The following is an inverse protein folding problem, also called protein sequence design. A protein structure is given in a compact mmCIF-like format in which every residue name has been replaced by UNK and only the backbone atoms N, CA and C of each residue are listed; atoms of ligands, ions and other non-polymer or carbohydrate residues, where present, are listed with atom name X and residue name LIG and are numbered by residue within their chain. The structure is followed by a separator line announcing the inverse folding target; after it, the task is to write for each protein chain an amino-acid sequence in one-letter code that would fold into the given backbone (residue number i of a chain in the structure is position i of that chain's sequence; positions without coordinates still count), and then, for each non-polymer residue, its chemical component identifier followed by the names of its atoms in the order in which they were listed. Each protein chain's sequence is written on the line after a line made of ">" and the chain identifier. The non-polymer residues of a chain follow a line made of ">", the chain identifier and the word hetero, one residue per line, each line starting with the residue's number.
data_IF_063626364805
#
_entry.id   IF_063626364805
#
_cell.length_a   1.000
_cell.length_b   1.000
_cell.length_c   1.000
_cell.angle_alpha   90.00
_cell.angle_beta   90.00
_cell.angle_gamma   90.00
#
_symmetry.space_group_name_H-M   'P 1'
#
loop_
_entity.id
_entity.type
_entity.pdbx_description
1 polymer ?
#
# COMPACT_ATOMS: atom_id res chain seq x y z
N UNK A 1 -20.36 -19.69 -20.13
CA UNK A 1 -20.06 -19.13 -19.06
C UNK A 1 -21.33 -18.35 -18.47
N UNK A 2 -22.47 -17.60 -19.16
CA UNK A 2 -23.37 -17.30 -19.05
C UNK A 2 -24.00 -17.70 -17.81
N UNK A 3 -24.62 -19.07 -18.15
CA UNK A 3 -25.37 -20.49 -16.79
C UNK A 3 -24.72 -20.27 -15.42
N UNK A 4 -23.67 -20.41 -15.43
CA UNK A 4 -23.68 -19.62 -13.85
C UNK A 4 -23.65 -18.14 -13.04
N UNK A 5 -23.09 -17.07 -14.26
CA UNK A 5 -23.76 -15.93 -14.14
C UNK A 5 -25.08 -15.60 -13.77
N UNK A 6 -26.16 -16.26 -14.31
CA UNK A 6 -27.31 -16.33 -14.54
C UNK A 6 -27.80 -17.19 -12.95
N UNK A 7 -27.46 -17.78 -12.04
CA UNK A 7 -27.12 -18.59 -11.44
C UNK A 7 -26.90 -18.27 -9.98
N UNK A 8 -25.66 -17.01 -10.51
CA UNK A 8 -25.49 -16.25 -9.13
C UNK A 8 -26.08 -14.45 -8.79
N UNK A 9 -26.73 -14.41 -9.79
CA UNK A 9 -27.94 -13.65 -9.80
C UNK A 9 -29.26 -13.57 -9.09
N UNK A 10 -29.57 -15.01 -9.69
CA UNK A 10 -30.79 -15.42 -8.71
C UNK A 10 -30.58 -16.08 -7.41
N UNK A 11 -29.52 -16.35 -6.81
CA UNK A 11 -28.98 -16.49 -5.99
C UNK A 11 -28.92 -14.90 -5.10
N UNK A 12 -28.17 -14.20 -5.64
CA UNK A 12 -28.05 -13.16 -4.93
C UNK A 12 -29.38 -12.18 -5.21
N UNK A 13 -30.38 -12.46 -5.62
CA UNK A 13 -31.67 -12.12 -6.23
C UNK A 13 -32.45 -12.37 -4.37
N UNK A 14 -31.95 -13.45 -4.55
CA UNK A 14 -33.21 -13.87 -2.97
C UNK A 14 -32.04 -13.50 -2.09
N UNK A 15 -30.69 -13.72 -1.59
CA UNK A 15 -30.12 -12.78 -0.69
C UNK A 15 -30.29 -11.72 -0.49
N UNK A 16 -31.03 -10.56 -1.38
CA UNK A 16 -31.37 -8.96 -1.36
C UNK A 16 -32.71 -9.01 -0.50
N UNK A 17 -33.55 -10.28 -0.82
CA UNK A 17 -34.43 -10.35 0.42
C UNK A 17 -34.45 -10.65 1.47
N UNK A 18 -33.10 -10.70 1.99
CA UNK A 18 -32.23 -11.16 3.55
C UNK A 18 -31.46 -9.75 3.98
N UNK A 19 -31.79 -8.99 3.40
CA UNK A 19 -30.42 -7.71 3.49
C UNK A 19 -30.12 -7.34 5.59
N UNK A 20 -31.11 -7.66 5.71
CA UNK A 20 -30.96 -7.50 7.36
C UNK A 20 -30.18 -8.38 8.16
N UNK A 21 -29.58 -9.45 7.36
CA UNK A 21 -28.65 -10.75 7.76
C UNK A 21 -27.62 -9.89 7.48
N UNK A 22 -26.80 -9.51 6.28
CA UNK A 22 -25.80 -9.14 5.27
C UNK A 22 -25.36 -7.95 5.76
N UNK A 23 -26.38 -6.87 5.52
CA UNK A 23 -26.42 -5.72 5.79
C UNK A 23 -26.39 -5.36 3.70
N UNK A 24 -27.76 -4.52 3.65
CA UNK A 24 -28.04 -3.68 2.66
C UNK A 24 -26.92 -3.25 1.16
N UNK A 25 -25.53 -2.80 1.90
CA UNK A 25 -24.52 -2.23 1.23
C UNK A 25 -23.72 -3.20 0.39
N UNK A 26 -23.62 -4.83 1.26
CA UNK A 26 -22.79 -5.54 0.47
C UNK A 26 -23.64 -6.61 -0.63
N UNK A 27 -24.98 -6.66 -0.15
CA UNK A 27 -25.70 -7.23 -1.10
C UNK A 27 -25.63 -6.29 -2.29
N UNK A 28 -25.67 -5.53 -2.68
CA UNK A 28 -26.02 -4.29 -3.84
C UNK A 28 -24.99 -4.21 -5.00
N UNK A 29 -23.49 -4.08 -3.42
CA UNK A 29 -22.11 -4.18 -4.14
C UNK A 29 -21.93 -5.77 -5.14
N UNK A 30 -22.53 -6.98 -4.38
CA UNK A 30 -22.55 -8.26 -5.35
C UNK A 30 -22.77 -8.08 -6.72
N UNK A 31 -23.92 -7.61 -6.39
CA UNK A 31 -25.03 -7.42 -7.38
C UNK A 31 -24.75 -7.01 -8.92
N UNK A 32 -24.16 -5.48 -8.66
CA UNK A 32 -23.31 -4.86 -9.86
C UNK A 32 -22.41 -5.62 -10.60
N UNK A 33 -21.49 -6.48 -9.45
CA UNK A 33 -20.27 -7.30 -9.78
C UNK A 33 -20.94 -8.75 -11.43
N UNK A 34 -21.93 -8.71 -10.61
CA UNK A 34 -22.47 -9.89 -12.09
C UNK A 34 -22.47 -9.08 -12.86
N UNK A 35 -23.65 -8.22 -13.11
CA UNK A 35 -23.42 -7.12 -13.84
C UNK A 35 -22.14 -6.97 -15.03
N UNK A 36 -21.44 -6.35 -14.15
CA UNK A 36 -20.06 -5.89 -14.72
C UNK A 36 -19.30 -6.92 -15.31
N UNK A 37 -19.00 -8.20 -14.84
CA UNK A 37 -18.79 -9.58 -15.22
C UNK A 37 -19.25 -9.97 -16.79
N UNK A 38 -20.65 -10.01 -16.88
CA UNK A 38 -21.37 -10.10 -18.31
C UNK A 38 -20.64 -8.97 -18.89
N UNK A 39 -20.34 -7.59 -18.82
CA UNK A 39 -20.09 -6.41 -19.84
C UNK A 39 -18.75 -6.85 -19.89
N UNK A 40 -17.81 -7.23 -18.73
CA UNK A 40 -16.18 -6.85 -19.12
C UNK A 40 -15.35 -8.16 -18.82
N UNK A 41 -16.59 -9.22 -18.75
CA UNK A 41 -15.41 -10.36 -18.11
C UNK A 41 -15.36 -10.88 -16.96
N UNK A 42 -14.22 -11.65 -16.75
CA UNK A 42 -14.05 -12.16 -15.49
C UNK A 42 -13.37 -11.12 -14.59
N UNK A 43 -13.45 -11.46 -13.21
CA UNK A 43 -13.34 -10.29 -12.26
C UNK A 43 -11.84 -9.96 -11.95
N UNK A 44 -10.69 -10.46 -12.89
CA UNK A 44 -9.62 -10.24 -13.33
C UNK A 44 -9.34 -9.03 -14.21
N UNK A 45 -10.35 -8.95 -15.08
CA UNK A 45 -10.00 -8.32 -16.42
C UNK A 45 -10.34 -6.90 -16.15
N UNK A 46 -11.25 -6.70 -15.09
CA UNK A 46 -11.30 -5.20 -14.13
C UNK A 46 -11.19 -4.80 -12.97
N UNK A 47 -11.03 -5.76 -12.27
CA UNK A 47 -11.10 -5.74 -10.64
C UNK A 47 -9.34 -5.06 -10.81
N UNK A 48 -9.32 -3.86 -9.78
CA UNK A 48 -8.82 -3.06 -9.23
C UNK A 48 -7.56 -3.78 -7.93
N UNK A 49 -8.43 -5.12 -7.50
CA UNK A 49 -7.89 -5.67 -6.28
C UNK A 49 -5.82 -5.77 -6.62
N UNK A 50 -5.68 -6.70 -7.22
CA UNK A 50 -4.18 -6.76 -8.00
C UNK A 50 -3.45 -5.33 -7.79
N UNK A 51 -4.56 -3.81 -7.66
CA UNK A 51 -3.44 -3.01 -7.17
C UNK A 51 -3.96 -2.28 -6.22
N UNK A 52 -4.48 -3.35 -4.97
CA UNK A 52 -4.65 -2.66 -3.56
C UNK A 52 -3.84 -2.11 -2.84
N UNK A 53 -2.76 -3.05 -2.95
CA UNK A 53 -1.25 -3.23 -2.46
C UNK A 53 -0.31 -1.35 -2.92
N UNK A 54 -0.76 -1.25 -4.16
CA UNK A 54 -0.56 -0.49 -4.86
C UNK A 54 -0.73 1.13 -4.03
N UNK A 55 -2.50 1.09 -4.23
CA UNK A 55 -3.26 2.74 -3.60
C UNK A 55 -2.41 2.33 -1.97
N UNK A 56 -2.06 1.24 -1.32
CA UNK A 56 -1.70 1.23 -0.11
C UNK A 56 -0.35 1.99 -0.01
N UNK A 57 0.90 1.77 -0.90
CA UNK A 57 1.91 2.27 -1.14
C UNK A 57 1.98 3.89 -1.42
N UNK A 58 1.08 4.44 -2.33
CA UNK A 58 1.02 5.42 -2.77
C UNK A 58 0.48 6.43 -1.97
N UNK A 59 -0.60 5.73 -0.62
CA UNK A 59 -0.93 6.39 0.42
C UNK A 59 0.07 6.99 1.18
N UNK A 60 1.21 6.03 1.79
CA UNK A 60 2.03 6.64 2.73
C UNK A 60 2.90 7.44 1.96
N UNK A 61 2.67 7.69 0.78
CA UNK A 61 3.77 8.69 0.44
C UNK A 61 2.87 10.16 0.49
N UNK A 62 1.23 10.30 1.59
CA UNK A 62 0.87 11.58 1.47
C UNK A 62 0.95 11.58 2.61
N UNK A 63 0.88 12.73 3.57
CA UNK A 63 1.31 12.86 5.04
C UNK A 63 -0.39 13.79 5.41
N UNK A 64 -0.68 14.30 4.93
CA UNK A 64 -2.29 15.20 4.93
C UNK A 64 -3.02 15.47 3.51
N UNK A 65 -3.97 15.29 3.42
CA UNK A 65 -5.20 15.42 2.36
C UNK A 65 -4.83 17.02 1.84
N UNK A 66 -3.53 17.35 1.74
CA UNK A 66 -3.44 19.10 1.28
C UNK A 66 -2.24 18.59 0.43
N UNK A 67 -2.80 19.33 -1.40
CA UNK A 67 -1.81 18.80 -2.40
C UNK A 67 -0.73 17.69 -2.57
N UNK A 68 -2.02 16.59 -2.17
CA UNK A 68 -1.17 15.10 -2.51
C UNK A 68 -0.44 14.82 -3.83
N UNK A 69 -0.91 15.40 -4.85
CA UNK A 69 -0.01 14.94 -5.86
C UNK A 69 1.78 15.30 -5.77
N UNK A 70 1.63 16.85 -4.91
CA UNK A 70 3.00 17.67 -4.57
C UNK A 70 3.81 17.43 -3.53
N UNK A 71 2.99 16.27 -2.95
CA UNK A 71 3.54 15.76 -1.98
C UNK A 71 4.21 14.04 -2.07
N UNK A 72 3.49 13.54 -3.16
CA UNK A 72 3.68 11.94 -3.77
C UNK A 72 5.09 12.50 -4.17
N UNK A 73 5.45 13.28 -5.64
CA UNK A 73 6.38 13.37 -6.33
C UNK A 73 7.81 13.98 -6.17
N UNK A 74 7.38 14.74 -4.92
CA UNK A 74 8.55 14.95 -3.73
C UNK A 74 9.16 14.06 -2.92
N UNK A 75 8.51 13.00 -2.14
CA UNK A 75 8.56 11.88 -1.52
C UNK A 75 9.14 10.57 -2.91
N UNK A 76 8.99 10.55 -3.62
CA UNK A 76 9.48 9.82 -4.90
C UNK A 76 10.59 10.52 -5.49
N UNK A 77 11.40 12.02 -5.67
CA UNK A 77 12.41 12.26 -5.56
C UNK A 77 13.36 12.31 -4.69
N UNK A 78 13.23 12.24 -3.22
CA UNK A 78 13.88 11.71 -2.13
C UNK A 78 14.04 10.54 -1.86
N UNK A 79 13.50 9.43 -2.44
CA UNK A 79 13.36 7.75 -2.26
C UNK A 79 14.62 7.48 -3.54
N UNK A 80 14.25 7.70 -4.83
CA UNK A 80 15.60 7.75 -5.84
C UNK A 80 16.67 8.41 -5.55
N UNK A 81 16.53 9.27 -4.86
CA UNK A 81 18.10 10.01 -5.08
C UNK A 81 18.87 9.00 -3.71
N UNK A 82 18.20 8.73 -2.41
CA UNK A 82 18.55 8.25 -1.50
C UNK A 82 18.84 6.85 -1.81
N UNK A 83 18.12 6.07 -2.85
CA UNK A 83 18.55 4.84 -3.32
C UNK A 83 19.65 4.42 -4.30
N UNK A 84 19.96 6.00 -5.01
CA UNK A 84 20.91 6.23 -5.62
C UNK A 84 22.67 6.38 -4.76
N UNK A 85 22.39 6.99 -3.84
CA UNK A 85 23.26 7.06 -2.66
C UNK A 85 23.39 6.09 -2.05
N UNK A 86 22.92 5.04 -1.61
CA UNK A 86 22.77 3.68 -1.14
C UNK A 86 23.43 2.47 -1.49
N UNK A 87 23.74 2.71 -3.36
CA UNK A 87 24.75 2.35 -4.05
C UNK A 87 26.10 2.59 -4.35
N UNK A 88 25.94 3.62 -4.55
CA UNK A 88 27.36 3.78 -3.99
C UNK A 88 28.54 3.65 -3.09
N UNK A 89 27.33 3.67 -1.49
CA UNK A 89 27.44 3.50 -0.65
C UNK A 89 28.56 1.58 -0.49
N UNK A 90 27.26 0.65 -1.16
CA UNK A 90 28.15 -0.34 -1.22
C UNK A 90 29.13 -1.10 -1.61
N UNK A 91 30.34 -0.17 -2.38
CA UNK A 91 31.46 -0.61 -2.77
C UNK A 91 32.44 -0.55 -2.08
N UNK A 92 32.63 0.19 -0.98
CA UNK A 92 33.83 0.20 -0.03
C UNK A 92 33.39 -0.79 1.47
N UNK A 93 33.96 -1.51 1.84
CA UNK A 93 33.46 -1.89 3.49
C UNK A 93 33.76 -0.73 4.09
N UNK A 94 32.24 0.00 4.76
CA UNK A 94 32.37 0.52 5.77
C UNK A 94 33.83 0.29 7.13
N UNK A 95 34.32 0.66 6.77
CA UNK A 95 35.52 0.60 8.24
C UNK A 95 35.34 2.15 8.75
N UNK A 96 34.57 1.95 10.03
CA UNK A 96 34.87 2.75 11.08
C UNK A 96 36.39 3.45 11.64
N UNK A 97 36.44 4.43 10.96
CA UNK A 97 38.06 5.11 10.75
C UNK A 97 38.23 5.86 11.92
N UNK A 98 37.07 6.56 12.37
CA UNK A 98 37.33 7.63 13.17
C UNK A 98 36.60 7.04 14.52
N UNK A 99 37.62 7.29 15.61
CA UNK A 99 37.18 7.08 17.38
C UNK A 99 36.63 8.44 17.86
N UNK A 100 35.03 8.10 18.33
CA UNK A 100 34.20 9.30 18.62
C UNK A 100 34.32 9.68 19.95
N UNK A 101 34.59 10.69 20.42
CA UNK A 101 35.11 10.71 22.06
C UNK A 101 33.72 11.65 22.62
N UNK A 102 33.34 12.74 22.06
CA UNK A 102 32.11 13.61 22.30
C UNK A 102 30.64 13.72 22.32
N UNK A 103 30.36 12.41 22.19
CA UNK A 103 29.01 11.81 22.22
C UNK A 103 28.84 12.30 23.76
N UNK A 104 27.12 12.36 24.36
CA UNK A 104 27.17 12.41 25.48
C UNK A 104 26.74 11.19 26.33
N UNK A 105 27.88 11.32 27.10
CA UNK A 105 28.49 10.35 28.31
C UNK A 105 28.22 10.74 29.54
N UNK A 106 27.51 9.79 30.55
CA UNK A 106 27.31 9.97 31.85
C UNK A 106 28.47 10.40 32.54
N UNK A 107 28.55 11.42 33.41
CA UNK A 107 29.67 11.94 33.65
C UNK A 107 30.79 11.19 34.50
N UNK A 108 30.37 9.57 34.57
CA UNK A 108 31.28 8.99 35.15
C UNK A 108 31.89 7.75 34.31
N UNK A 109 31.67 8.00 32.79
CA UNK A 109 32.22 7.55 31.83
C UNK A 109 32.86 8.57 30.44
N UNK A 110 32.72 9.37 31.20
CA UNK A 110 33.04 10.80 29.97
C UNK A 110 34.76 10.72 29.61
N UNK A 111 35.71 9.34 30.05
CA UNK A 111 36.68 9.07 29.23
C UNK A 111 36.33 8.00 28.22
N UNK A 112 35.35 7.34 28.30
CA UNK A 112 35.11 6.39 27.77
C UNK A 112 35.16 6.01 25.91
N UNK A 113 35.27 5.20 25.54
CA UNK A 113 35.95 5.11 23.80
C UNK A 113 34.27 5.18 23.44
N UNK A 114 33.72 5.50 23.13
CA UNK A 114 32.63 5.37 22.16
C UNK A 114 33.21 5.39 20.50
N UNK A 115 32.68 4.26 19.97
CA UNK A 115 33.02 3.73 18.98
C UNK A 115 34.01 4.55 18.07
#
# INVERSE_FOLDING_TARGET
>A
NNSYLDYFEALLHILSKHKTLYGANNVHNLLNIVGDARVFGCLDNFSAFRFENHVRNIKQLVKKGDKPLQQIHRRLGKIVACKDYLVEINDESFVLQKSYYNGPLLPRYASDKQF
#
